data_IF_561856176012
#
_entry.id   IF_561856176012
#
_cell.length_a   1.000
_cell.length_b   1.000
_cell.length_c   1.000
_cell.angle_alpha   90.00
_cell.angle_beta   90.00
_cell.angle_gamma   90.00
#
_symmetry.space_group_name_H-M   'P 1'
#
loop_
_entity.id
_entity.type
_entity.pdbx_description
1 polymer ?
#
# COMPACT_ATOMS: atom_id res chain seq x y z
N UNK A 1 -12.03 -4.80 10.60
CA UNK A 1 -12.35 -6.17 11.25
C UNK A 1 -11.29 -6.38 12.32
N UNK A 2 -9.72 -6.41 11.95
CA UNK A 2 -8.93 -6.54 12.90
C UNK A 2 -8.92 -5.51 14.28
N UNK A 3 -8.70 -4.11 13.66
CA UNK A 3 -8.75 -3.46 14.44
C UNK A 3 -10.11 -2.75 15.21
N UNK A 4 -11.79 -3.78 14.74
CA UNK A 4 -12.83 -3.49 15.69
C UNK A 4 -12.89 -4.36 16.94
N UNK A 5 -11.92 -5.53 16.49
CA UNK A 5 -11.85 -6.35 17.54
C UNK A 5 -11.25 -6.05 19.04
N UNK A 6 -10.05 -5.04 18.68
CA UNK A 6 -9.27 -4.59 19.52
C UNK A 6 -10.80 -3.21 20.73
N UNK A 7 -10.55 -3.70 21.78
CA UNK A 7 -10.59 -3.10 22.71
C UNK A 7 -10.30 -1.39 22.84
N UNK A 8 -10.86 -0.45 22.92
CA UNK A 8 -10.93 0.80 22.28
C UNK A 8 -9.69 1.44 22.98
N UNK A 9 -9.39 1.05 24.53
CA UNK A 9 -8.26 1.78 25.30
C UNK A 9 -6.79 1.35 24.72
N UNK A 10 -7.12 0.25 23.45
CA UNK A 10 -5.80 -0.45 23.18
C UNK A 10 -5.69 0.29 21.29
N UNK A 11 -6.58 0.75 20.96
CA UNK A 11 -6.57 1.85 19.82
C UNK A 11 -6.01 2.93 19.58
N UNK A 12 -4.54 2.75 20.28
CA UNK A 12 -3.90 4.39 20.21
C UNK A 12 -2.72 5.04 18.83
N UNK A 13 -3.16 3.89 18.19
CA UNK A 13 -1.78 3.57 17.18
C UNK A 13 -2.92 4.24 15.67
N UNK A 14 -2.23 5.30 15.39
CA UNK A 14 -2.67 5.75 14.18
C UNK A 14 -2.63 5.00 12.58
N UNK A 15 -3.71 4.38 11.91
CA UNK A 15 -3.77 3.86 10.93
C UNK A 15 -3.62 4.51 9.79
N UNK A 16 -2.57 4.49 8.65
CA UNK A 16 -2.83 5.18 7.59
C UNK A 16 -3.24 4.11 6.29
N UNK A 17 -4.44 4.59 5.52
CA UNK A 17 -4.61 3.78 4.70
C UNK A 17 -4.31 4.99 3.27
N UNK A 18 -3.02 3.84 2.60
CA UNK A 18 -2.50 4.93 1.38
C UNK A 18 -3.14 4.23 0.07
N UNK A 19 -3.87 4.73 -0.82
CA UNK A 19 -4.01 5.13 -2.00
C UNK A 19 -2.94 5.68 -3.15
N UNK A 20 -2.59 5.26 -4.27
CA UNK A 20 -1.39 6.30 -4.76
C UNK A 20 -1.90 6.73 -6.21
N UNK A 21 -2.62 7.37 -6.38
CA UNK A 21 -3.33 7.64 -7.90
C UNK A 21 -2.39 8.18 -8.85
N UNK A 22 -1.85 7.29 -9.45
CA UNK A 22 -1.20 7.77 -10.75
C UNK A 22 -1.34 8.87 -11.68
N UNK A 23 -2.50 9.77 -11.71
CA UNK A 23 -3.02 10.42 -12.63
C UNK A 23 -3.19 9.90 -14.30
N UNK A 24 -3.30 8.95 -14.09
CA UNK A 24 -3.37 8.16 -15.41
C UNK A 24 -4.56 6.89 -16.07
N UNK A 25 -5.30 6.96 -14.56
CA UNK A 25 -6.01 5.46 -14.31
C UNK A 25 -7.44 6.11 -15.08
N UNK A 26 -8.24 5.11 -15.20
CA UNK A 26 -9.23 5.01 -16.18
C UNK A 26 -10.20 6.02 -15.18
N UNK A 27 -10.63 6.91 -15.32
CA UNK A 27 -11.42 7.67 -15.13
C UNK A 27 -12.41 6.87 -13.97
N UNK A 28 -13.12 5.87 -14.23
CA UNK A 28 -14.04 4.91 -13.52
C UNK A 28 -13.27 4.28 -12.28
N UNK A 29 -12.10 3.77 -12.18
CA UNK A 29 -11.21 3.50 -11.39
C UNK A 29 -10.88 4.43 -10.63
N UNK A 30 -10.66 5.81 -11.05
CA UNK A 30 -10.09 6.62 -9.81
C UNK A 30 -11.26 6.98 -8.98
N UNK A 31 -12.50 6.60 -9.84
CA UNK A 31 -13.87 7.50 -9.42
C UNK A 31 -14.21 6.25 -7.96
N UNK A 32 -14.24 5.22 -8.38
CA UNK A 32 -14.00 4.48 -7.65
C UNK A 32 -13.67 3.83 -6.29
N UNK A 33 -12.23 4.46 -6.65
CA UNK A 33 -11.15 4.16 -5.49
C UNK A 33 -11.30 5.40 -4.92
N UNK A 34 -11.61 7.01 -5.29
CA UNK A 34 -12.07 7.79 -4.27
C UNK A 34 -13.22 7.49 -3.58
N UNK A 35 -13.94 6.88 -4.13
CA UNK A 35 -15.62 6.92 -3.38
C UNK A 35 -15.20 5.53 -2.12
N UNK A 36 -14.39 4.72 -2.41
CA UNK A 36 -14.02 3.45 -1.76
C UNK A 36 -13.46 4.53 -0.24
N UNK A 37 -12.46 5.22 -0.24
CA UNK A 37 -11.55 5.75 0.56
C UNK A 37 -12.34 6.95 1.16
N UNK A 38 -13.48 7.75 0.82
CA UNK A 38 -14.00 8.21 1.49
C UNK A 38 -15.02 7.62 2.25
N UNK A 39 -15.34 6.59 1.87
CA UNK A 39 -16.85 5.89 2.53
C UNK A 39 -15.51 4.96 3.63
N UNK A 40 -14.76 4.27 3.56
CA UNK A 40 -13.82 4.18 4.55
C UNK A 40 -13.54 4.88 5.65
N UNK A 41 -13.38 6.69 5.36
CA UNK A 41 -12.82 7.70 6.36
C UNK A 41 -14.23 7.93 6.89
N UNK A 42 -15.66 8.07 6.45
CA UNK A 42 -17.03 7.97 6.75
C UNK A 42 -16.74 6.86 8.10
N UNK A 43 -16.76 5.57 7.93
CA UNK A 43 -16.87 4.63 8.53
C UNK A 43 -16.18 4.48 10.09
N UNK A 44 -14.42 4.88 9.67
CA UNK A 44 -13.96 5.17 10.78
C UNK A 44 -13.78 6.39 11.71
N UNK A 45 -14.59 7.38 11.20
CA UNK A 45 -15.33 8.37 12.13
C UNK A 45 -16.30 8.06 12.85
N UNK A 46 -17.81 7.28 12.27
CA UNK A 46 -18.60 6.56 12.97
C UNK A 46 -18.75 5.55 14.22
N UNK A 47 -17.50 4.84 13.56
CA UNK A 47 -17.22 4.11 14.46
C UNK A 47 -15.93 4.91 15.88
N UNK A 48 -15.48 5.36 15.31
CA UNK A 48 -14.18 6.49 16.44
C UNK A 48 -13.01 5.39 16.44
N UNK A 49 -12.56 5.06 14.43
CA UNK A 49 -11.29 4.36 14.18
C UNK A 49 -10.09 4.56 14.18
N UNK A 50 -8.71 5.04 14.40
CA UNK A 50 -8.04 5.43 14.66
C UNK A 50 -7.29 5.56 13.28
N UNK A 51 -8.10 5.51 12.04
CA UNK A 51 -7.75 4.96 10.54
C UNK A 51 -7.83 6.62 9.96
N UNK A 52 -6.72 6.97 9.08
CA UNK A 52 -6.99 7.86 8.10
C UNK A 52 -6.58 7.80 7.18
N UNK A 53 -7.22 7.94 5.98
CA UNK A 53 -6.82 7.67 4.20
C UNK A 53 -6.52 8.94 3.80
N UNK A 54 -5.80 8.04 3.05
CA UNK A 54 -4.61 9.36 1.43
C UNK A 54 -4.59 8.75 0.21
N UNK A 55 -4.77 9.33 -0.65
CA UNK A 55 -4.90 9.51 -1.58
C UNK A 55 -3.80 10.81 -2.27
N UNK A 56 -2.28 9.43 -2.44
CA UNK A 56 -1.13 10.27 -2.56
C UNK A 56 -0.89 10.45 -4.15
N UNK A 57 -0.45 11.62 -4.47
CA UNK A 57 -0.24 11.59 -5.90
C UNK A 57 1.52 12.14 -6.57
N UNK A 58 1.79 11.66 -7.35
CA UNK A 58 2.73 12.19 -7.98
C UNK A 58 3.40 13.48 -8.02
N UNK A 59 4.33 14.24 -7.41
CA UNK A 59 5.17 15.34 -7.48
C UNK A 59 4.71 16.11 -9.32
N UNK A 60 4.63 17.30 -9.64
CA UNK A 60 3.83 18.23 -10.69
C UNK A 60 4.70 17.56 -12.02
N UNK A 61 6.09 17.90 -11.59
CA UNK A 61 7.42 17.89 -12.59
C UNK A 61 8.08 16.22 -12.42
N UNK A 62 6.87 15.61 -11.96
CA UNK A 62 7.08 13.88 -11.91
C UNK A 62 5.83 12.98 -12.35
N UNK A 63 4.95 13.43 -13.44
CA UNK A 63 3.93 13.11 -13.18
C UNK A 63 4.00 12.26 -14.91
N UNK A 64 3.38 11.17 -15.44
CA UNK A 64 3.36 10.39 -16.63
C UNK A 64 3.73 11.36 -17.47
N UNK A 65 3.04 12.54 -17.91
CA UNK A 65 2.44 12.85 -19.13
C UNK A 65 3.83 13.85 -19.11
N UNK A 66 5.01 14.53 -17.97
CA UNK A 66 6.07 15.31 -18.07
C UNK A 66 7.32 14.10 -18.38
N UNK A 67 7.28 13.23 -17.71
CA UNK A 67 7.88 12.01 -17.95
C UNK A 67 8.34 11.86 -19.64
N UNK A 68 6.65 11.67 -19.97
CA UNK A 68 6.86 11.30 -21.13
C UNK A 68 7.38 11.68 -22.28
N UNK A 69 6.64 12.95 -22.08
CA UNK A 69 6.61 14.36 -23.44
C UNK A 69 7.23 15.54 -22.77
N UNK A 70 7.53 15.33 -21.74
CA UNK A 70 8.57 17.02 -21.29
C UNK A 70 10.20 15.98 -21.25
N UNK A 71 10.40 14.95 -20.49
CA UNK A 71 11.89 14.22 -20.66
C UNK A 71 12.17 13.61 -21.49
N UNK A 72 11.39 13.21 -22.89
CA UNK A 72 11.44 12.32 -23.61
C UNK A 72 11.69 10.89 -23.20
N UNK A 73 11.24 10.02 -22.29
CA UNK A 73 11.23 9.12 -21.57
C UNK A 73 10.47 7.76 -22.25
N UNK A 74 11.09 6.77 -22.36
CA UNK A 74 10.34 5.83 -23.63
C UNK A 74 9.22 4.98 -23.01
N UNK A 75 8.22 5.08 -24.05
CA UNK A 75 7.05 4.34 -23.20
C UNK A 75 7.11 3.03 -22.02
N UNK A 76 6.62 3.22 -21.13
CA UNK A 76 6.36 2.00 -20.44
C UNK A 76 6.71 0.53 -20.82
N UNK A 77 7.53 -0.70 -20.49
CA UNK A 77 6.95 -1.45 -20.86
C UNK A 77 8.01 -2.76 -20.12
N UNK A 78 7.76 -4.32 -19.80
CA UNK A 78 7.96 -4.86 -18.89
C UNK A 78 8.84 -4.97 -18.37
N UNK A 79 10.32 -4.50 -19.53
CA UNK A 79 11.80 -4.52 -18.53
C UNK A 79 11.89 -3.10 -18.15
N UNK A 80 11.09 -1.88 -18.25
CA UNK A 80 11.12 -0.70 -18.36
C UNK A 80 10.00 0.22 -17.54
N UNK A 81 10.25 -0.03 -16.13
CA UNK A 81 8.48 0.27 -15.75
C UNK A 81 8.92 1.40 -14.12
N UNK A 82 9.57 2.61 -15.21
CA UNK A 82 9.95 3.81 -14.92
C UNK A 82 8.74 4.67 -14.12
N UNK A 83 7.15 3.85 -14.79
CA UNK A 83 5.77 4.87 -13.95
C UNK A 83 5.69 4.22 -12.61
N UNK A 84 5.97 2.89 -12.61
CA UNK A 84 5.93 2.32 -10.96
C UNK A 84 6.61 2.92 -10.31
N UNK A 85 8.35 3.38 -10.46
CA UNK A 85 8.86 3.35 -9.68
C UNK A 85 8.25 5.50 -8.98
N UNK A 86 8.38 5.91 -9.86
CA UNK A 86 8.02 7.72 -10.07
C UNK A 86 6.24 7.57 -9.94
N UNK A 87 5.57 7.28 -10.29
CA UNK A 87 4.39 7.44 -10.19
C UNK A 87 3.52 7.01 -8.87
N UNK A 88 4.09 6.10 -8.15
CA UNK A 88 3.98 5.01 -7.12
C UNK A 88 4.66 4.88 -5.90
N UNK A 89 5.92 4.17 -6.22
CA UNK A 89 6.99 4.30 -5.12
C UNK A 89 7.17 5.52 -4.65
N UNK A 90 7.74 6.10 -5.17
CA UNK A 90 8.31 7.56 -4.93
C UNK A 90 7.52 8.29 -4.20
N UNK A 91 5.67 9.03 -4.32
CA UNK A 91 5.35 9.37 -3.60
C UNK A 91 4.69 8.80 -2.08
N UNK A 92 4.86 7.20 -2.53
CA UNK A 92 4.62 6.56 -0.86
C UNK A 92 6.10 6.56 -0.18
N UNK A 93 7.22 6.56 -0.52
CA UNK A 93 8.26 6.46 0.08
C UNK A 93 8.63 8.09 0.93
N UNK A 94 8.51 8.98 0.07
CA UNK A 94 8.38 10.19 0.57
C UNK A 94 7.21 10.84 1.78
N UNK A 95 6.02 9.97 1.87
CA UNK A 95 4.82 9.96 3.06
C UNK A 95 5.83 9.14 4.11
N UNK A 96 6.16 7.78 3.69
CA UNK A 96 6.66 7.47 4.98
C UNK A 96 8.15 8.01 5.69
N UNK A 97 8.77 8.71 4.48
CA UNK A 97 9.78 8.99 5.82
C UNK A 97 9.65 10.40 6.40
N UNK A 98 8.21 11.22 6.02
CA UNK A 98 7.93 12.04 7.07
C UNK A 98 7.60 11.42 8.22
N UNK A 99 6.38 10.16 7.91
CA UNK A 99 6.07 9.57 9.29
C UNK A 99 7.04 9.13 9.95
N UNK A 100 8.14 8.37 9.66
CA UNK A 100 9.03 8.10 9.99
C UNK A 100 9.96 9.09 11.14
N UNK A 101 9.95 10.12 10.54
CA UNK A 101 10.48 11.50 11.33
C UNK A 101 9.58 11.96 12.24
N UNK A 102 8.31 11.88 12.29
CA UNK A 102 7.16 12.02 12.94
C UNK A 102 7.10 11.04 14.33
N UNK A 103 7.69 9.95 13.64
CA UNK A 103 7.39 9.10 14.89
C UNK A 103 8.41 7.73 14.89
N UNK A 104 9.82 7.92 14.76
CA UNK A 104 10.73 7.34 14.68
C UNK A 104 10.86 5.63 13.65
N UNK A 105 9.67 5.21 14.03
CA UNK A 105 9.43 3.68 13.45
C UNK A 105 8.03 3.30 12.87
N UNK A 106 7.74 2.84 11.95
CA UNK A 106 6.74 2.41 10.63
C UNK A 106 6.98 1.36 11.12
N UNK A 107 5.55 0.17 10.78
CA UNK A 107 5.10 -0.87 10.19
C UNK A 107 4.45 -0.62 8.53
N UNK A 108 5.07 -1.12 7.81
CA UNK A 108 4.05 -1.13 6.30
C UNK A 108 3.16 -2.69 5.96
N UNK A 109 2.27 -2.41 5.88
CA UNK A 109 1.26 -3.26 5.84
C UNK A 109 0.90 -3.57 4.52
N UNK A 110 1.46 -4.40 3.91
CA UNK A 110 1.27 -4.98 2.45
C UNK A 110 0.78 -6.92 2.12
N UNK A 111 -0.76 -6.24 1.33
CA UNK A 111 -1.80 -7.46 0.66
C UNK A 111 -0.92 -8.18 0.17
N UNK A 112 0.51 -8.70 -0.34
CA UNK A 112 0.99 -9.30 -1.37
C UNK A 112 1.32 -10.67 -0.53
N UNK A 113 0.73 -11.77 -1.64
CA UNK A 113 0.97 -13.19 -1.70
C UNK A 113 1.77 -13.52 -2.58
N UNK A 114 2.14 -15.22 -2.31
CA UNK A 114 3.18 -15.76 -3.23
C UNK A 114 2.42 -16.25 -4.18
N UNK A 115 0.71 -16.80 -4.04
CA UNK A 115 0.70 -17.08 -5.06
C UNK A 115 0.06 -16.51 -6.23
N UNK A 116 0.66 -15.17 -6.31
CA UNK A 116 0.36 -14.19 -7.10
C UNK A 116 1.18 -14.06 -8.56
N UNK A 117 2.43 -14.56 -8.26
CA UNK A 117 3.51 -15.17 -9.34
C UNK A 117 4.71 -15.65 -8.75
N UNK A 118 5.37 -16.72 -9.52
CA UNK A 118 6.80 -17.13 -9.28
C UNK A 118 7.55 -16.23 -9.04
N UNK A 119 7.68 -14.91 -9.71
CA UNK A 119 8.77 -13.96 -9.07
C UNK A 119 8.11 -13.49 -8.13
N UNK A 120 7.65 -13.37 -7.52
CA UNK A 120 6.65 -12.60 -5.98
C UNK A 120 7.14 -13.91 -4.71
N UNK A 121 6.82 -15.15 -4.97
CA UNK A 121 7.49 -16.54 -4.40
C UNK A 121 8.92 -16.01 -4.19
N UNK A 122 9.78 -16.30 -5.06
CA UNK A 122 11.05 -16.26 -5.20
C UNK A 122 11.61 -14.82 -4.22
N UNK A 123 11.02 -13.54 -4.19
CA UNK A 123 11.12 -12.62 -4.00
C UNK A 123 10.90 -12.76 -2.48
N UNK A 124 9.32 -12.82 -1.98
CA UNK A 124 9.11 -13.21 -0.86
C UNK A 124 10.10 -14.55 0.36
N UNK A 125 10.43 -15.27 -0.21
CA UNK A 125 11.31 -16.80 0.14
C UNK A 125 12.99 -15.95 0.56
N UNK A 126 13.30 -14.88 -0.11
CA UNK A 126 14.58 -14.52 0.37
C UNK A 126 14.26 -13.35 1.25
N UNK A 127 13.21 -12.84 1.47
CA UNK A 127 12.89 -11.86 2.85
C UNK A 127 12.38 -12.63 3.91
N UNK A 128 11.50 -13.84 3.64
CA UNK A 128 11.88 -14.70 5.26
C UNK A 128 13.22 -15.13 5.72
N UNK A 129 14.33 -15.45 5.23
CA UNK A 129 15.56 -15.04 6.14
C UNK A 129 16.17 -13.71 6.56
N UNK A 130 15.31 -12.74 6.38
CA UNK A 130 15.74 -11.69 7.15
C UNK A 130 14.61 -11.19 8.24
N UNK A 131 13.52 -11.88 8.48
CA UNK A 131 12.14 -11.80 9.36
C UNK A 131 13.11 -11.05 10.74
N UNK A 132 12.22 -10.51 11.11
CA UNK A 132 12.87 -9.95 12.63
C UNK A 132 11.80 -10.74 13.59
N UNK A 133 10.56 -11.12 13.17
CA UNK A 133 9.43 -11.74 13.71
C UNK A 133 8.69 -12.47 12.31
N UNK A 134 7.35 -13.43 13.11
CA UNK A 134 6.48 -13.68 11.89
C UNK A 134 6.19 -13.18 11.10
N UNK A 135 6.29 -13.08 9.66
CA UNK A 135 5.65 -12.25 8.82
C UNK A 135 5.98 -11.03 8.81
N UNK A 136 6.64 -10.43 9.40
CA UNK A 136 7.66 -9.27 9.73
C UNK A 136 9.20 -9.19 9.55
N UNK A 137 9.14 -8.21 8.03
CA UNK A 137 10.54 -8.67 7.37
C UNK A 137 11.08 -6.50 7.48
N UNK A 138 12.00 -6.07 7.66
CA UNK A 138 13.28 -5.06 7.33
C UNK A 138 12.58 -4.83 5.79
N UNK A 139 12.63 -3.23 5.85
CA UNK A 139 12.22 -2.52 4.20
C UNK A 139 13.88 -2.86 4.06
N UNK A 140 14.41 -3.10 2.56
CA UNK A 140 15.81 -2.98 2.30
C UNK A 140 16.41 -1.90 2.23
N UNK A 141 14.86 -0.77 1.50
CA UNK A 141 14.94 0.84 1.17
C UNK A 141 14.74 2.07 2.08
N UNK A 142 14.21 1.64 2.86
CA UNK A 142 14.17 2.75 4.01
C UNK A 142 14.43 1.96 5.45
N UNK A 143 15.68 2.49 6.06
CA UNK A 143 15.73 2.68 7.79
C UNK A 143 14.16 2.70 8.76
N UNK A 144 14.25 2.18 9.78
CA UNK A 144 13.28 1.86 10.58
C UNK A 144 11.82 1.76 9.75
N UNK A 145 11.89 1.15 9.00
CA UNK A 145 10.39 0.52 8.35
C UNK A 145 10.36 -1.08 8.30
N UNK A 146 9.36 -1.90 9.14
CA UNK A 146 9.17 -2.99 8.91
C UNK A 146 8.09 -3.39 7.67
N UNK A 147 8.32 -4.22 7.23
CA UNK A 147 7.11 -4.50 6.15
C UNK A 147 6.64 -6.36 6.89
N UNK A 148 5.31 -6.03 6.95
CA UNK A 148 4.17 -7.36 7.08
C UNK A 148 3.24 -7.48 6.57
N UNK A 149 3.39 -8.40 5.91
CA UNK A 149 2.65 -9.57 4.90
C UNK A 149 1.91 -10.65 5.23
N UNK A 150 0.43 -10.06 6.20
CA UNK A 150 -0.66 -10.93 7.02
C UNK A 150 -0.81 -12.13 5.66
N UNK A 151 -1.22 -11.78 4.68
CA UNK A 151 -1.71 -12.58 3.50
C UNK A 151 -0.80 -13.46 2.32
N UNK A 152 0.37 -13.43 2.94
CA UNK A 152 1.67 -14.20 2.18
C UNK A 152 1.26 -15.00 1.32
N UNK A 153 0.86 -16.21 2.29
CA UNK A 153 0.71 -18.08 2.54
C UNK A 153 -0.60 -17.80 1.63
N UNK A 154 -1.53 -17.19 1.27
CA UNK A 154 -3.26 -16.67 0.87
C UNK A 154 -3.34 -17.29 -0.56
N UNK A 155 -4.24 -18.43 -0.89
CA UNK A 155 -4.37 -18.57 -2.22
C UNK A 155 -5.30 -17.70 -2.85
N UNK A 156 -5.38 -17.83 -4.34
CA UNK A 156 -7.07 -17.16 -5.00
C UNK A 156 -7.93 -17.13 -3.89
N UNK A 157 -8.19 -18.54 -3.67
CA UNK A 157 -9.43 -19.32 -3.19
C UNK A 157 -9.67 -18.51 -1.99
N UNK A 158 -8.76 -18.42 -1.18
CA UNK A 158 -8.32 -18.10 0.21
C UNK A 158 -9.55 -16.25 0.28
N UNK A 159 -8.62 -15.51 -0.89
CA UNK A 159 -9.46 -14.33 -0.94
C UNK A 159 -10.71 -14.21 -1.41
N UNK A 160 -10.90 -15.32 -2.20
CA UNK A 160 -12.69 -15.60 -2.61
C UNK A 160 -13.32 -15.60 -1.46
N UNK A 161 -13.19 -16.48 -0.92
CA UNK A 161 -13.60 -17.01 0.19
C UNK A 161 -14.24 -16.10 1.07
N UNK A 162 -13.33 -15.42 1.45
CA UNK A 162 -13.30 -13.98 2.85
C UNK A 162 -14.04 -12.85 2.41
N UNK A 163 -13.65 -12.33 0.23
CA UNK A 163 -14.51 -11.54 -0.05
C UNK A 163 -16.22 -11.69 0.07
N UNK A 164 -16.68 -13.12 0.21
CA UNK A 164 -17.60 -13.66 -0.06
C UNK A 164 -18.34 -13.57 1.28
N UNK A 165 -17.75 -13.99 2.26
CA UNK A 165 -18.18 -14.30 3.59
C UNK A 165 -19.05 -12.56 4.33
N UNK A 166 -17.96 -11.66 3.96
CA UNK A 166 -18.14 -10.19 4.64
C UNK A 166 -18.24 -9.41 3.50
N UNK A 167 -19.23 -8.54 3.84
CA UNK A 167 -20.13 -7.18 2.89
C UNK A 167 -18.50 -6.36 2.96
N UNK A 168 -18.35 -6.03 1.48
CA UNK A 168 -17.27 -5.59 1.31
C UNK A 168 -18.02 -3.87 0.88
N UNK A 169 -17.40 -3.10 1.31
CA UNK A 169 -18.09 -1.60 0.81
C UNK A 169 -18.12 -1.11 -0.68
#
# INVERSE_FOLDING_TARGET
MAIQQLEPEKRNKTIHVINTDTLVESPIVAKWVGKSLAKMQETANEENLPIVTHRLTPAVDNTFWVNLRGRGYPFPRKKLRWCTDRLKIKPVNDFIKNKIAEHGEIILVLGTRKAESAQRAITMAKYEKKRVRELLSPNPTLANELVFSPLENWTNDDVWFFLMQYKNP
#
